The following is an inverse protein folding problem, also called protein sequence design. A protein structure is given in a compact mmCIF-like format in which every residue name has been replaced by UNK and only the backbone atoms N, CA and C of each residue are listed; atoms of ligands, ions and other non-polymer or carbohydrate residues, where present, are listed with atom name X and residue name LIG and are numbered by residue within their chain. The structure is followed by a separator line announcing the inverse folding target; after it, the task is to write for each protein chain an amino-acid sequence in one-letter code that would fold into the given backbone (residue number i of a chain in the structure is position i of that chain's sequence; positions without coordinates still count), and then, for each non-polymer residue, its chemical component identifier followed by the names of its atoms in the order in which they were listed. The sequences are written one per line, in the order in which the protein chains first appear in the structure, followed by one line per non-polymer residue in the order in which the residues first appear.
data_IF_574519510922
#
_entry.id   IF_574519510922
#
_cell.length_a   1.000
_cell.length_b   1.000
_cell.length_c   1.000
_cell.angle_alpha   90.00
_cell.angle_beta   90.00
_cell.angle_gamma   90.00
#
_symmetry.space_group_name_H-M   'P 1'
#
loop_
_entity.id
_entity.type
_entity.pdbx_description
1 polymer ?
#
# COMPACT_ATOMS: atom_id res chain seq x y z
N UNK A 1 -10.89 2.21 22.99
CA UNK A 1 -10.62 1.11 21.90
C UNK A 1 -10.24 2.15 21.24
N UNK A 2 -8.78 2.17 20.42
CA UNK A 2 -7.90 2.52 19.96
C UNK A 2 -7.47 1.98 18.39
N UNK A 3 -8.68 1.69 17.61
CA UNK A 3 -8.10 1.14 16.23
C UNK A 3 -7.23 2.15 15.47
N UNK A 4 -7.11 3.26 15.76
CA UNK A 4 -6.37 4.71 15.01
C UNK A 4 -4.85 4.36 15.51
N UNK A 5 -4.41 3.78 15.99
CA UNK A 5 -3.37 3.83 17.08
C UNK A 5 -2.33 2.46 16.07
N UNK A 6 -2.30 1.36 15.30
CA UNK A 6 -2.44 0.46 14.88
C UNK A 6 -1.89 -0.34 15.71
N UNK A 7 -1.68 -0.65 17.23
CA UNK A 7 -1.34 -1.78 18.02
C UNK A 7 -1.97 -2.64 17.92
N UNK A 8 -0.90 -3.88 18.15
CA UNK A 8 -1.28 -5.43 18.28
C UNK A 8 -2.78 -5.17 18.89
N UNK A 9 -3.83 -5.95 18.71
CA UNK A 9 -4.75 -6.35 19.70
C UNK A 9 -4.47 -7.18 20.78
N UNK A 10 -3.95 -6.59 21.77
CA UNK A 10 -3.63 -7.15 23.38
C UNK A 10 -4.41 -7.96 23.77
N UNK A 11 -4.25 -9.42 23.97
CA UNK A 11 -4.95 -10.32 24.94
C UNK A 11 -5.85 -10.22 25.99
N UNK A 12 -5.46 -8.88 26.49
CA UNK A 12 -6.28 -8.57 27.62
C UNK A 12 -7.45 -7.90 27.07
N UNK A 13 -7.49 -7.25 26.17
CA UNK A 13 -8.70 -6.55 25.27
C UNK A 13 -9.80 -7.85 24.55
N UNK A 14 -9.47 -8.69 24.38
CA UNK A 14 -10.23 -9.88 23.86
C UNK A 14 -10.80 -10.59 25.29
N UNK A 15 -9.73 -10.40 25.87
CA UNK A 15 -11.03 -11.17 27.17
C UNK A 15 -11.86 -9.89 27.97
N UNK A 16 -11.63 -8.93 28.04
CA UNK A 16 -12.50 -7.86 28.16
C UNK A 16 -14.01 -8.08 27.29
N UNK A 17 -13.59 -8.12 26.51
CA UNK A 17 -14.61 -8.12 24.96
C UNK A 17 -15.58 -9.22 25.38
N UNK A 18 -14.80 -10.53 25.24
CA UNK A 18 -15.82 -11.56 25.53
C UNK A 18 -16.66 -11.82 27.08
N UNK A 19 -15.69 -10.97 27.67
CA UNK A 19 -16.91 -11.46 29.09
C UNK A 19 -18.10 -10.06 28.66
N UNK A 20 -17.70 -9.09 28.22
CA UNK A 20 -19.11 -7.65 27.80
C UNK A 20 -20.02 -8.78 27.36
N UNK A 21 -19.27 -9.75 26.15
CA UNK A 21 -20.00 -10.10 25.33
C UNK A 21 -20.92 -11.77 25.34
N UNK A 22 -20.66 -11.63 26.53
CA UNK A 22 -21.37 -13.29 27.09
C UNK A 22 -20.23 -13.90 26.50
N UNK A 23 -19.59 -14.15 25.64
CA UNK A 23 -18.50 -15.26 24.88
C UNK A 23 -17.34 -15.81 25.62
N UNK A 24 -17.11 -16.86 25.04
CA UNK A 24 -15.37 -17.23 25.35
C UNK A 24 -14.51 -16.03 24.81
N UNK A 25 -13.35 -16.21 25.21
CA UNK A 25 -12.19 -15.40 24.37
C UNK A 25 -11.33 -16.16 22.97
N UNK A 26 -11.57 -17.08 22.81
CA UNK A 26 -11.50 -18.05 21.79
C UNK A 26 -12.41 -17.26 20.68
N UNK A 27 -13.49 -17.53 20.84
CA UNK A 27 -14.77 -17.40 20.13
C UNK A 27 -14.49 -15.69 19.64
N UNK A 28 -14.14 -14.90 20.47
CA UNK A 28 -13.99 -13.12 20.21
C UNK A 28 -12.59 -13.17 19.39
N UNK A 29 -11.92 -13.56 19.49
CA UNK A 29 -10.74 -14.25 18.73
C UNK A 29 -10.87 -14.17 17.00
N UNK A 30 -11.96 -15.94 17.13
CA UNK A 30 -11.93 -15.66 15.92
C UNK A 30 -12.93 -14.79 15.05
N UNK A 31 -13.81 -14.24 15.50
CA UNK A 31 -14.93 -12.85 15.23
C UNK A 31 -13.37 -11.68 14.70
N UNK A 32 -12.51 -11.65 15.43
CA UNK A 32 -11.89 -10.57 15.34
C UNK A 32 -10.99 -10.79 13.93
N UNK A 33 -10.72 -12.58 14.29
CA UNK A 33 -9.94 -12.58 12.51
C UNK A 33 -10.27 -12.72 11.45
N UNK A 34 -11.53 -13.18 11.75
CA UNK A 34 -12.51 -12.84 10.49
C UNK A 34 -12.64 -11.74 10.04
N UNK A 35 -12.69 -11.09 10.77
CA UNK A 35 -12.51 -9.05 10.24
C UNK A 35 -11.43 -8.60 9.86
N UNK A 36 -10.84 -9.38 10.43
CA UNK A 36 -9.19 -8.07 9.72
C UNK A 36 -8.89 -8.96 8.54
N UNK A 37 -9.23 -10.82 8.62
CA UNK A 37 -9.06 -11.56 7.11
C UNK A 37 -9.54 -10.43 5.97
N UNK A 38 -10.80 -10.05 6.19
CA UNK A 38 -11.61 -9.42 5.18
C UNK A 38 -10.98 -7.99 4.95
N UNK A 39 -10.69 -6.91 6.06
CA UNK A 39 -10.00 -5.81 5.69
C UNK A 39 -8.62 -6.06 5.34
N UNK A 40 -7.88 -7.05 5.48
CA UNK A 40 -6.82 -7.20 4.27
C UNK A 40 -6.98 -7.58 3.27
N UNK A 41 -8.12 -8.69 2.80
CA UNK A 41 -8.42 -8.91 1.52
C UNK A 41 -8.77 -7.67 0.55
N UNK A 42 -9.78 -6.58 0.98
CA UNK A 42 -9.85 -5.45 0.81
C UNK A 42 -9.04 -4.81 0.10
N UNK A 43 -7.78 -4.47 1.48
CA UNK A 43 -6.91 -3.56 1.02
C UNK A 43 -5.83 -4.15 -0.10
N UNK A 44 -5.48 -5.47 0.02
CA UNK A 44 -4.76 -6.56 -0.72
C UNK A 44 -5.35 -5.91 -2.10
N UNK A 45 -6.93 -6.05 -2.73
CA UNK A 45 -7.23 -5.83 -3.82
C UNK A 45 -7.33 -4.52 -4.24
N UNK A 46 -7.12 -3.42 -3.41
CA UNK A 46 -7.03 -2.27 -3.66
C UNK A 46 -5.29 -1.77 -4.68
N UNK A 47 -4.44 -2.65 -3.86
CA UNK A 47 -3.04 -2.71 -4.59
C UNK A 47 -3.13 -3.46 -5.41
N UNK A 48 -3.61 -5.14 -5.98
CA UNK A 48 -3.68 -5.54 -6.78
C UNK A 48 -3.92 -4.66 -8.12
N UNK A 49 -5.56 -4.23 -8.01
CA UNK A 49 -5.76 -3.38 -9.20
C UNK A 49 -5.29 -2.19 -9.28
N UNK A 50 -4.13 -1.66 -8.63
CA UNK A 50 -3.39 -0.65 -8.63
C UNK A 50 -2.04 -1.27 -9.89
N UNK A 51 -2.02 -2.33 -9.94
CA UNK A 51 -0.96 -3.37 -10.93
C UNK A 51 0.11 -3.61 -9.70
N UNK A 52 0.16 -3.05 -8.65
CA UNK A 52 1.34 -3.69 -7.85
C UNK A 52 1.12 -4.67 -7.20
N UNK A 53 1.91 -5.25 -6.45
CA UNK A 53 1.92 -6.73 -5.62
C UNK A 53 2.14 -5.74 -4.10
N UNK A 54 0.45 -6.39 -3.87
CA UNK A 54 0.08 -6.10 -2.45
C UNK A 54 1.41 -6.21 -1.50
N UNK A 55 1.97 -7.53 -1.54
CA UNK A 55 2.89 -8.19 -0.18
C UNK A 55 4.15 -7.26 -0.51
N UNK A 56 5.13 -6.42 -1.54
CA UNK A 56 5.69 -5.46 -1.78
C UNK A 56 5.29 -4.21 -1.15
N UNK A 57 3.86 -3.59 -1.13
CA UNK A 57 4.00 -2.70 -0.54
C UNK A 57 3.56 -2.64 0.91
N UNK A 58 2.92 -3.64 1.15
CA UNK A 58 2.83 -3.79 2.55
C UNK A 58 4.58 -3.87 3.19
N UNK A 59 5.41 -4.94 2.78
CA UNK A 59 6.68 -5.10 3.46
C UNK A 59 7.02 -4.05 3.25
N UNK A 60 7.25 -2.91 2.55
CA UNK A 60 7.78 -1.39 2.62
C UNK A 60 7.11 -0.77 3.23
N UNK A 61 5.74 -0.67 3.04
CA UNK A 61 5.16 0.21 4.06
C UNK A 61 5.36 -0.12 5.49
N UNK A 62 5.28 -1.42 6.08
CA UNK A 62 6.03 -1.67 7.57
C UNK A 62 7.70 -1.56 7.89
N UNK A 63 8.39 -1.25 7.03
CA UNK A 63 9.94 -0.87 6.93
C UNK A 63 10.19 1.03 6.95
N UNK A 64 9.14 1.42 6.18
CA UNK A 64 9.35 2.98 6.13
C UNK A 64 8.63 3.33 6.60
N UNK A 65 9.10 4.78 7.35
CA UNK A 65 8.35 5.76 8.13
C UNK A 65 6.98 6.18 7.68
N UNK A 66 7.08 7.06 6.54
CA UNK A 66 6.45 7.59 5.50
C UNK A 66 5.16 6.35 5.17
N UNK A 67 5.50 5.37 5.14
CA UNK A 67 4.70 3.93 4.64
C UNK A 67 3.55 3.44 5.82
N UNK A 68 4.52 3.50 6.90
CA UNK A 68 3.85 3.05 8.35
C UNK A 68 2.73 3.75 8.74
N UNK A 69 2.76 5.62 8.42
CA UNK A 69 1.87 6.48 8.57
C UNK A 69 1.12 6.26 7.84
N UNK A 70 1.09 6.38 6.50
CA UNK A 70 0.27 6.34 5.88
C UNK A 70 -0.68 4.76 5.66
N UNK A 71 -0.27 3.64 6.14
CA UNK A 71 -0.71 2.50 6.94
C UNK A 71 -1.42 2.57 7.70
N UNK A 72 -1.36 3.46 9.01
CA UNK A 72 -2.22 3.61 9.99
C UNK A 72 -3.35 3.98 9.82
N UNK A 73 -3.45 5.30 8.67
CA UNK A 73 -4.08 6.02 8.11
C UNK A 73 -5.42 5.52 7.31
N UNK A 74 -4.85 4.37 6.47
CA UNK A 74 -5.70 3.87 5.74
C UNK A 74 -6.41 2.98 6.54
N UNK A 75 -5.70 2.04 7.49
CA UNK A 75 -6.48 1.03 8.40
C UNK A 75 -7.62 2.46 9.26
N UNK A 76 -7.25 3.12 9.78
CA UNK A 76 -8.15 3.97 10.07
C UNK A 76 -9.14 4.57 9.43
N UNK A 77 -9.33 4.75 8.43
CA UNK A 77 -10.20 5.35 7.53
C UNK A 77 -10.80 3.93 6.54
N UNK A 78 -10.69 3.18 6.95
CA UNK A 78 -10.98 1.39 6.67
C UNK A 78 -11.85 0.99 7.55
N UNK A 79 -11.46 1.26 8.69
CA UNK A 79 -12.36 0.52 10.00
C UNK A 79 -13.48 2.01 10.47
N UNK A 80 -13.40 3.45 10.46
CA UNK A 80 -14.11 4.11 10.93
C UNK A 80 -14.71 4.75 9.72
N UNK A 81 -14.78 5.01 8.52
CA UNK A 81 -15.19 5.78 7.19
C UNK A 81 -15.15 4.55 6.35
N UNK A 82 -15.45 3.47 6.94
CA UNK A 82 -16.02 2.56 5.39
C UNK A 82 -15.24 2.72 4.11
N UNK A 83 -13.94 3.47 3.88
CA UNK A 83 -13.50 3.01 2.64
C UNK A 83 -12.16 3.10 2.52
N UNK A 84 -11.58 2.31 1.34
CA UNK A 84 -10.66 1.97 0.99
C UNK A 84 -9.64 2.70 0.51
N UNK A 85 -9.97 3.97 0.23
CA UNK A 85 -9.35 4.74 -0.82
C UNK A 85 -7.84 5.36 -0.09
N UNK A 86 -7.78 5.02 1.27
CA UNK A 86 -6.33 5.23 1.80
C UNK A 86 -5.31 4.01 0.98
N UNK A 87 -5.68 3.38 1.09
CA UNK A 87 -4.49 2.27 0.70
C UNK A 87 -3.96 2.52 -0.79
N UNK A 88 -4.71 3.71 -1.64
CA UNK A 88 -4.09 4.01 -3.03
C UNK A 88 -3.10 5.04 -2.62
N UNK A 89 -2.70 5.63 -1.39
CA UNK A 89 -1.76 6.19 -1.29
C UNK A 89 -0.55 5.97 -0.08
N UNK A 90 -1.09 4.95 -0.12
CA UNK A 90 0.42 3.61 0.61
C UNK A 90 1.01 2.88 -1.18
N UNK A 91 -0.19 2.71 -1.93
CA UNK A 91 0.44 2.36 -3.57
C UNK A 91 1.40 3.39 -4.22
N UNK A 92 0.35 4.52 -4.01
CA UNK A 92 1.29 5.59 -4.89
C UNK A 92 2.73 6.27 -4.10
N UNK A 93 2.62 5.92 -2.62
CA UNK A 93 4.02 6.62 -1.90
C UNK A 93 5.11 5.05 -2.58
N UNK A 94 4.81 3.78 -2.51
CA UNK A 94 5.18 2.87 -2.70
C UNK A 94 6.24 2.96 -3.97
N UNK A 95 5.26 3.78 -5.29
CA UNK A 95 5.91 4.00 -6.98
C UNK A 95 6.40 4.97 -6.64
N UNK A 96 6.37 6.36 -5.96
CA UNK A 96 7.30 7.19 -6.05
C UNK A 96 8.46 7.25 -5.58
N UNK A 97 8.59 5.80 -4.41
CA UNK A 97 10.28 5.47 -3.68
C UNK A 97 10.69 4.26 -4.54
N UNK A 98 10.13 3.26 -5.74
CA UNK A 98 10.20 2.26 -6.01
C UNK A 98 11.79 2.50 -7.08
N UNK A 99 12.07 3.86 -7.75
CA UNK A 99 13.37 4.01 -7.88
C UNK A 99 14.55 3.84 -6.81
N UNK A 100 14.39 3.99 -5.42
CA UNK A 100 15.04 4.08 -4.20
C UNK A 100 15.05 2.11 -3.67
N UNK A 101 14.06 1.57 -3.38
CA UNK A 101 13.56 1.25 -2.83
C UNK A 101 13.83 -0.36 -4.03
N UNK A 102 13.50 -0.41 -5.12
CA UNK A 102 14.14 -1.66 -6.50
C UNK A 102 14.49 -1.00 -7.62
N UNK A 103 15.56 -0.45 -7.90
CA UNK A 103 15.98 0.01 -9.07
C UNK A 103 15.63 -0.87 -10.04
N UNK A 104 16.63 -2.49 -9.44
CA UNK A 104 16.65 -3.30 -10.80
C UNK A 104 15.39 -3.45 -11.10
N UNK A 105 14.43 -3.77 -10.49
CA UNK A 105 12.63 -4.35 -11.04
C UNK A 105 12.10 -2.96 -11.98
N UNK A 106 12.82 -1.60 -12.06
CA UNK A 106 12.05 -0.79 -12.29
C UNK A 106 13.02 -0.89 -14.12
N UNK A 107 14.08 -0.50 -13.67
CA UNK A 107 14.75 -0.98 -15.21
C UNK A 107 14.67 -2.21 -15.77
N UNK A 108 14.26 -2.65 -15.19
CA UNK A 108 13.61 -4.23 -16.04
C UNK A 108 11.57 -4.54 -16.31
N UNK A 109 10.87 -2.49 -15.91
CA UNK A 109 9.90 -2.52 -16.05
C UNK A 109 9.68 -2.48 -17.91
N UNK A 110 8.09 -2.78 -17.63
CA UNK A 110 7.62 -2.52 -18.90
C UNK A 110 6.68 -1.68 -18.94
N UNK A 111 6.91 -0.41 -18.63
CA UNK A 111 5.70 0.86 -18.55
C UNK A 111 5.09 1.15 -19.88
N UNK A 112 4.03 0.51 -20.01
CA UNK A 112 3.61 1.07 -21.35
C UNK A 112 4.13 1.31 -22.66
N UNK A 113 3.58 1.64 -23.81
CA UNK A 113 4.46 1.80 -25.14
C UNK A 113 4.99 3.08 -25.38
N UNK A 114 6.10 2.68 -25.37
CA UNK A 114 6.83 3.99 -25.87
C UNK A 114 7.86 4.55 -24.62
N UNK A 115 7.84 4.21 -23.63
CA UNK A 115 8.83 4.31 -22.33
C UNK A 115 9.77 3.34 -22.19
N UNK A 116 10.79 3.82 -22.03
CA UNK A 116 12.20 3.02 -21.73
C UNK A 116 12.99 3.30 -20.14
N UNK A 117 12.99 2.68 -19.08
CA UNK A 117 13.66 3.18 -18.00
C UNK A 117 14.97 2.74 -18.25
N UNK A 118 16.12 3.72 -18.05
CA UNK A 118 17.75 3.72 -18.08
C UNK A 118 17.83 4.58 -17.01
N UNK A 119 19.17 3.82 -16.28
CA UNK A 119 20.32 4.82 -15.68
C UNK A 119 20.94 6.39 -16.70
N UNK A 120 20.86 7.40 -16.22
CA UNK A 120 21.03 8.31 -16.49
C UNK A 120 22.48 8.79 -16.46
N UNK A 121 23.43 9.30 -17.18
CA UNK A 121 24.96 9.15 -17.16
C UNK A 121 25.66 9.98 -15.47
N UNK A 122 24.59 10.59 -14.50
CA UNK A 122 24.63 10.88 -13.41
C UNK A 122 24.38 10.05 -12.29
N UNK A 123 23.66 8.56 -12.92
CA UNK A 123 23.52 7.95 -12.02
C UNK A 123 22.00 7.58 -11.26
N UNK A 124 21.07 8.40 -11.98
CA UNK A 124 19.78 8.48 -11.89
C UNK A 124 18.71 7.87 -12.65
N UNK A 125 17.85 7.05 -12.41
CA UNK A 125 16.87 6.67 -12.93
C UNK A 125 16.08 7.89 -13.69
N UNK A 126 16.08 7.51 -14.83
CA UNK A 126 15.33 8.74 -16.14
C UNK A 126 14.35 7.38 -16.87
N UNK A 127 13.53 8.17 -17.59
CA UNK A 127 12.36 7.77 -18.70
C UNK A 127 12.66 8.22 -20.09
N UNK A 128 13.18 7.64 -20.89
CA UNK A 128 13.23 8.01 -22.02
C UNK A 128 11.77 8.16 -23.02
N UNK A 129 11.35 8.70 -23.26
CA UNK A 129 10.13 9.13 -23.63
C UNK A 129 10.31 9.76 -25.11
N UNK A 130 9.11 9.50 -26.03
CA UNK A 130 9.21 10.48 -27.29
C UNK A 130 9.48 11.52 -27.63
N UNK A 131 9.20 12.40 -26.04
CA UNK A 131 9.43 13.86 -26.31
C UNK A 131 10.88 14.72 -25.51
N UNK A 132 11.41 13.46 -25.08
CA UNK A 132 12.62 13.33 -24.72
C UNK A 132 13.24 12.80 -22.89
N UNK A 133 13.81 13.23 -22.24
CA UNK A 133 14.31 12.31 -21.32
C UNK A 133 13.94 12.98 -19.73
N UNK A 134 13.28 11.83 -18.80
CA UNK A 134 12.44 12.77 -17.63
C UNK A 134 12.94 11.57 -16.47
N UNK A 135 12.98 12.93 -15.28
CA UNK A 135 13.60 12.11 -14.31
C UNK A 135 11.90 11.03 -14.06
N UNK A 136 12.30 9.71 -13.03
CA UNK A 136 11.29 8.82 -12.86
C UNK A 136 10.16 9.68 -11.86
N UNK A 137 10.92 10.45 -11.04
CA UNK A 137 9.69 10.85 -10.30
C UNK A 137 8.56 11.36 -10.43
N UNK A 138 9.37 12.71 -11.38
CA UNK A 138 8.96 13.62 -12.28
C UNK A 138 7.90 12.96 -13.37
N UNK A 139 8.05 12.05 -14.04
CA UNK A 139 7.50 10.93 -14.83
C UNK A 139 5.86 10.42 -13.94
N UNK A 140 6.25 10.14 -13.05
CA UNK A 140 5.02 9.66 -11.86
C UNK A 140 3.93 10.54 -11.67
N UNK A 141 4.72 12.05 -11.04
CA UNK A 141 4.03 12.95 -10.84
C UNK A 141 3.10 13.69 -12.30
N UNK A 142 3.77 13.57 -13.43
CA UNK A 142 2.80 14.43 -14.53
C UNK A 142 2.26 13.12 -14.95
N UNK A 143 1.78 12.05 -14.38
CA UNK A 143 1.02 10.57 -14.96
C UNK A 143 1.55 10.69 -16.08
N UNK A 144 2.82 10.31 -16.14
CA UNK A 144 2.79 9.33 -17.31
C UNK A 144 2.98 8.08 -17.04
N UNK A 145 3.33 7.36 -15.75
CA UNK A 145 3.59 6.67 -15.23
C UNK A 145 2.28 6.59 -14.43
N UNK A 146 1.06 5.64 -14.72
CA UNK A 146 -0.23 5.77 -13.63
C UNK A 146 -0.38 4.67 -13.34
N UNK A 147 -0.81 4.71 -11.77
CA UNK A 147 -1.46 3.45 -11.40
C UNK A 147 -2.70 3.40 -12.21
N UNK A 148 -2.84 2.80 -13.13
CA UNK A 148 -4.02 2.53 -13.83
C UNK A 148 -5.59 2.39 -12.55
N UNK A 149 -6.84 2.98 -12.29
CA UNK A 149 -8.07 2.46 -11.95
C UNK A 149 -8.55 1.72 -13.31
N UNK A 150 -7.96 0.72 -12.82
CA UNK A 150 -9.13 -0.37 -14.08
C UNK A 150 -10.39 0.10 -13.98
N UNK A 151 -10.79 0.15 -15.34
CA UNK A 151 -12.34 0.44 -15.88
C UNK A 151 -13.18 -0.88 -15.01
N UNK A 152 -14.44 -0.13 -14.23
CA UNK A 152 -15.65 -1.34 -14.25
C UNK A 152 -15.70 -2.08 -15.22
#
# INVERSE_FOLDING_TARGET
MDIANGQPIRDSHITQAASQMGKEPAQVRAMVDQVKGAFETQARSVVDRAGLHADDVFAWASQDQKGRDLMKQAIHDQAIKRTTSGYQKVAQAYLENLDTINPDALLNAQLGEGLKVKRSSNGKIVLETPKGELEYRSAIKAGLIKISKARR
#
